data_IF_282009863462
#
_entry.id   IF_282009863462
#
_cell.length_a   1.000
_cell.length_b   1.000
_cell.length_c   1.000
_cell.angle_alpha   90.00
_cell.angle_beta   90.00
_cell.angle_gamma   90.00
#
_symmetry.space_group_name_H-M   'P 1'
#
loop_
_entity.id
_entity.type
_entity.pdbx_description
1 polymer ?
#
# COMPACT_ATOMS: atom_id res chain seq x y z
N UNK A 1 -13.73 -0.62 6.42
CA UNK A 1 -15.06 -0.63 7.14
C UNK A 1 -15.24 -2.46 6.38
N UNK A 2 -15.07 -2.83 7.48
CA UNK A 2 -15.41 -4.37 7.32
C UNK A 2 -17.03 -4.85 7.48
N UNK A 3 -17.85 -5.22 6.83
CA UNK A 3 -19.17 -5.42 6.59
C UNK A 3 -19.17 -6.78 7.37
N UNK A 4 -20.09 -6.91 8.76
CA UNK A 4 -20.16 -8.07 9.49
C UNK A 4 -18.90 -8.20 10.93
N UNK A 5 -19.26 -8.48 11.86
CA UNK A 5 -18.75 -8.83 12.61
C UNK A 5 -16.78 -9.75 12.60
N UNK A 6 -16.58 -9.34 10.93
CA UNK A 6 -15.38 -9.73 10.61
C UNK A 6 -13.92 -8.59 10.25
N UNK A 7 -12.80 -8.90 10.72
CA UNK A 7 -11.76 -7.88 10.88
C UNK A 7 -10.38 -8.67 10.35
N UNK A 8 -9.77 -7.86 9.44
CA UNK A 8 -8.57 -8.17 8.62
C UNK A 8 -7.44 -7.70 9.57
N UNK A 9 -6.29 -8.58 9.64
CA UNK A 9 -5.19 -8.21 10.37
C UNK A 9 -3.97 -8.71 9.21
N UNK A 10 -3.24 -7.61 9.11
CA UNK A 10 -1.47 -7.87 8.48
C UNK A 10 -0.46 -7.07 9.06
N UNK A 11 0.65 -8.01 8.68
CA UNK A 11 1.69 -7.11 9.68
C UNK A 11 2.75 -8.03 8.99
N UNK A 12 3.83 -7.51 8.67
CA UNK A 12 5.63 -7.67 8.26
C UNK A 12 6.26 -8.35 9.37
N UNK A 13 6.36 -10.01 8.77
CA UNK A 13 7.64 -10.48 9.85
C UNK A 13 9.05 -10.34 9.29
N UNK A 14 9.88 -9.33 9.93
CA UNK A 14 11.17 -9.59 9.55
C UNK A 14 12.08 -10.58 9.65
N UNK A 15 12.42 -11.19 8.73
CA UNK A 15 13.94 -12.32 9.67
C UNK A 15 15.25 -11.45 8.94
N UNK A 16 16.26 -11.80 9.93
CA UNK A 16 17.21 -10.95 9.56
C UNK A 16 18.47 -12.10 8.82
N UNK A 17 18.63 -11.08 7.41
CA UNK A 17 19.54 -11.98 6.73
C UNK A 17 18.62 -12.38 5.94
N UNK A 18 17.59 -12.37 5.92
CA UNK A 18 16.21 -13.59 4.92
C UNK A 18 15.58 -12.29 4.35
N UNK A 19 14.66 -12.87 3.37
CA UNK A 19 13.24 -11.36 2.54
C UNK A 19 12.84 -11.86 4.51
N UNK A 20 11.90 -10.53 3.83
CA UNK A 20 10.98 -9.96 4.59
C UNK A 20 9.67 -10.10 4.15
N UNK A 21 8.43 -11.08 4.87
CA UNK A 21 7.00 -11.19 4.69
C UNK A 21 6.06 -10.59 5.49
N UNK A 22 5.34 -10.68 4.02
CA UNK A 22 4.38 -9.93 4.70
C UNK A 22 3.08 -10.65 5.10
N UNK A 23 2.30 -11.11 5.73
CA UNK A 23 1.16 -11.54 6.18
C UNK A 23 -0.11 -11.31 6.53
N UNK A 24 -1.26 -11.70 6.01
CA UNK A 24 -2.58 -11.41 6.24
C UNK A 24 -3.44 -12.69 7.20
N UNK A 25 -4.55 -12.13 7.94
CA UNK A 25 -5.20 -13.21 8.59
C UNK A 25 -6.92 -12.38 9.09
N UNK A 26 -7.91 -13.00 8.92
CA UNK A 26 -9.47 -13.00 8.89
C UNK A 26 -9.72 -13.19 10.77
N UNK A 27 -10.45 -12.49 10.72
CA UNK A 27 -11.59 -13.41 12.62
C UNK A 27 -12.57 -13.32 11.76
N UNK A 28 -13.09 -14.11 12.24
CA UNK A 28 -14.38 -15.05 11.59
C UNK A 28 -15.06 -14.96 12.74
N UNK A 29 -15.03 -14.41 13.98
CA UNK A 29 -16.24 -14.04 14.76
C UNK A 29 -15.56 -15.52 16.19
N UNK A 30 -14.86 -15.94 15.59
CA UNK A 30 -14.52 -17.27 16.67
C UNK A 30 -13.25 -17.56 16.72
N UNK A 31 -12.50 -16.89 15.80
CA UNK A 31 -11.15 -17.24 15.75
C UNK A 31 -10.69 -16.34 14.44
N UNK A 32 -9.03 -16.29 14.22
CA UNK A 32 -8.15 -16.18 13.58
C UNK A 32 -7.89 -17.61 12.16
N UNK A 33 -7.90 -17.28 11.34
CA UNK A 33 -7.71 -18.26 10.05
C UNK A 33 -6.39 -18.38 10.11
N UNK A 34 -6.03 -19.10 9.62
CA UNK A 34 -4.69 -19.24 8.91
C UNK A 34 -4.11 -18.74 7.98
N UNK A 35 -2.83 -17.82 8.74
CA UNK A 35 -1.99 -16.79 7.81
C UNK A 35 -1.65 -17.16 6.51
N UNK A 36 -1.97 -15.94 5.72
CA UNK A 36 -1.91 -16.35 4.23
C UNK A 36 -0.45 -15.32 3.94
N UNK A 37 0.50 -15.73 3.03
CA UNK A 37 1.55 -14.58 2.46
C UNK A 37 0.92 -13.92 1.55
N UNK A 38 1.18 -12.76 1.84
CA UNK A 38 0.83 -11.69 0.40
C UNK A 38 2.00 -11.69 -0.50
N UNK A 39 2.96 -11.24 0.30
CA UNK A 39 4.51 -11.35 -0.67
C UNK A 39 5.68 -11.24 0.58
N UNK A 40 6.71 -12.18 -0.52
CA UNK A 40 8.41 -12.16 0.31
C UNK A 40 9.20 -11.32 -0.62
N UNK A 41 10.27 -10.27 0.06
CA UNK A 41 11.03 -10.15 -0.22
C UNK A 41 12.21 -9.51 0.25
N UNK A 42 13.42 -9.56 -0.42
CA UNK A 42 14.66 -9.53 0.22
C UNK A 42 14.63 -7.64 0.50
N UNK A 43 14.16 -7.48 -0.83
CA UNK A 43 14.25 -5.51 -0.92
C UNK A 43 12.82 -4.55 -0.11
N UNK A 44 11.75 -5.44 0.79
CA UNK A 44 11.17 -5.43 1.32
C UNK A 44 11.13 -4.40 2.69
N UNK A 45 10.89 -3.00 2.31
CA UNK A 45 11.50 -2.19 3.68
C UNK A 45 10.24 -1.93 4.71
N UNK A 46 10.46 -1.78 5.37
CA UNK A 46 9.15 -1.35 6.53
C UNK A 46 10.48 -0.87 8.00
N UNK A 47 9.55 0.96 8.14
CA UNK A 47 9.67 1.71 9.26
C UNK A 47 8.47 1.77 10.05
N UNK A 48 8.70 2.36 10.77
CA UNK A 48 8.23 2.80 12.38
C UNK A 48 6.68 3.59 11.71
N UNK A 49 6.48 4.41 10.53
CA UNK A 49 5.48 5.07 10.59
C UNK A 49 4.89 5.04 9.22
N UNK A 50 5.61 4.24 8.28
CA UNK A 50 4.66 3.99 6.93
C UNK A 50 4.31 2.46 7.21
N UNK A 51 3.47 2.35 7.42
CA UNK A 51 2.23 0.42 7.71
C UNK A 51 1.77 0.12 6.47
N UNK A 52 2.27 -1.70 6.12
CA UNK A 52 1.51 -1.81 5.14
C UNK A 52 0.28 -1.97 5.19
N UNK A 53 -1.27 -2.09 4.61
CA UNK A 53 -2.06 -2.02 5.46
C UNK A 53 -2.58 -2.85 3.85
N UNK A 54 -4.35 -3.63 3.93
CA UNK A 54 -5.06 -3.71 3.02
C UNK A 54 -6.39 -3.26 3.31
N UNK A 55 -7.14 -3.13 2.02
CA UNK A 55 -8.50 -2.66 2.15
C UNK A 55 -9.24 -3.65 0.92
N UNK A 56 -10.80 -3.44 1.54
CA UNK A 56 -11.69 -4.45 0.59
C UNK A 56 -12.25 -3.74 -0.27
N UNK A 57 -12.26 -3.99 -1.37
CA UNK A 57 -13.48 -3.30 -2.43
C UNK A 57 -14.84 -3.45 -2.59
N UNK A 58 -15.91 -3.15 -2.87
CA UNK A 58 -17.07 -3.66 -2.67
C UNK A 58 -17.12 -5.00 -3.42
N UNK A 59 -16.67 -5.52 -4.28
CA UNK A 59 -16.84 -7.00 -4.77
C UNK A 59 -15.75 -7.69 -4.41
N UNK A 60 -15.59 -7.65 -3.22
CA UNK A 60 -15.24 -8.31 -2.26
C UNK A 60 -13.27 -8.76 -2.78
N UNK A 61 -12.66 -8.01 -3.55
CA UNK A 61 -11.47 -8.25 -3.86
C UNK A 61 -10.78 -7.53 -2.71
N UNK A 62 -9.28 -8.20 -2.46
CA UNK A 62 -8.23 -7.43 -1.57
C UNK A 62 -7.49 -6.73 -2.40
N UNK A 63 -6.68 -5.80 -2.08
CA UNK A 63 -5.62 -4.69 -2.46
C UNK A 63 -5.07 -4.52 -1.24
N UNK A 64 -3.97 -5.31 -1.52
CA UNK A 64 -2.77 -4.66 -0.37
C UNK A 64 -1.58 -3.96 -0.38
N UNK A 65 -1.01 -3.32 0.32
CA UNK A 65 0.71 -2.00 -0.02
C UNK A 65 1.70 -2.53 0.64
N UNK A 66 2.89 -2.40 0.41
CA UNK A 66 4.03 -2.69 0.97
C UNK A 66 4.79 -1.83 0.39
N UNK A 67 6.15 -1.44 0.81
CA UNK A 67 6.58 -0.48 0.72
C UNK A 67 8.40 -1.62 0.32
N UNK A 68 9.02 -1.37 -0.95
CA UNK A 68 9.97 -1.82 -1.61
C UNK A 68 11.61 -1.12 -1.79
N UNK A 69 12.42 -1.55 -1.76
CA UNK A 69 13.79 -0.73 -2.06
C UNK A 69 13.92 -0.69 -3.51
N UNK A 70 14.16 1.20 -4.05
CA UNK A 70 14.34 0.90 -5.55
C UNK A 70 15.84 0.92 -5.26
N UNK A 71 16.74 1.43 -4.66
CA UNK A 71 18.27 1.14 -4.59
C UNK A 71 18.66 0.85 -3.13
N UNK A 72 19.78 1.18 -3.22
CA UNK A 72 20.91 0.88 -1.49
C UNK A 72 20.81 2.57 -0.73
N UNK A 73 20.13 3.58 -1.41
CA UNK A 73 19.95 4.87 -0.90
C UNK A 73 18.74 5.25 0.28
N UNK A 74 18.90 5.67 0.89
CA UNK A 74 17.83 5.77 2.24
C UNK A 74 16.75 5.88 1.83
N UNK A 75 16.60 6.67 1.02
CA UNK A 75 14.88 7.44 0.82
C UNK A 75 14.56 7.04 -0.50
N UNK A 76 15.47 5.98 -0.86
CA UNK A 76 14.91 4.91 -2.68
C UNK A 76 13.48 4.05 -2.45
N UNK A 77 12.06 4.00 -1.68
CA UNK A 77 11.73 3.14 -1.76
C UNK A 77 10.31 3.72 -2.50
N UNK A 78 9.58 2.53 -3.03
CA UNK A 78 8.46 2.72 -3.57
C UNK A 78 7.37 1.96 -3.34
N UNK A 79 5.93 2.11 -3.37
CA UNK A 79 4.89 0.97 -3.31
C UNK A 79 4.58 0.10 -3.92
N UNK A 80 4.56 -0.92 -3.50
CA UNK A 80 4.12 -2.14 -4.34
C UNK A 80 2.49 -2.44 -3.91
N UNK A 81 1.77 -2.77 -4.98
CA UNK A 81 0.41 -3.55 -4.78
C UNK A 81 0.49 -4.73 -5.07
N UNK A 82 -0.35 -5.83 -4.32
CA UNK A 82 -0.99 -6.65 -4.64
C UNK A 82 -2.49 -6.74 -4.83
N UNK A 83 -3.51 -7.82 -5.51
CA UNK A 83 -4.18 -8.36 -5.17
C UNK A 83 -4.82 -9.32 -5.08
N UNK A 84 -5.93 -9.58 -4.87
CA UNK A 84 -6.43 -10.92 -4.56
C UNK A 84 -8.33 -11.12 -4.78
N UNK A 85 -8.08 -11.87 -5.50
CA UNK A 85 -9.54 -11.89 -6.11
C UNK A 85 -10.07 -13.48 -5.57
N UNK A 86 -9.62 -14.03 -4.20
CA UNK A 86 -10.34 -15.06 -3.33
C UNK A 86 -10.11 -14.61 -1.57
N UNK A 87 -10.27 -13.67 -1.68
CA UNK A 87 -10.43 -13.41 0.06
C UNK A 87 -9.21 -13.55 0.49
N UNK A 88 -7.87 -13.67 -0.11
CA UNK A 88 -6.76 -13.82 0.19
C UNK A 88 -6.75 -14.56 0.25
N UNK A 89 -6.40 -15.64 -0.30
CA UNK A 89 -6.12 -17.10 -0.30
C UNK A 89 -5.04 -16.90 -1.22
N UNK A 90 -4.59 -16.49 -2.77
CA UNK A 90 -3.76 -15.84 -3.43
C UNK A 90 -3.29 -14.92 -3.63
N UNK A 91 -2.48 -14.15 -3.94
CA UNK A 91 -2.23 -12.79 -4.35
C UNK A 91 -1.52 -12.57 -5.59
N UNK A 92 -1.78 -12.32 -6.26
CA UNK A 92 -1.49 -11.31 -7.29
C UNK A 92 -0.62 -10.00 -7.68
N UNK A 93 0.61 -9.95 -7.34
CA UNK A 93 1.49 -8.70 -7.79
C UNK A 93 0.83 -8.07 -8.97
N UNK A 94 0.62 -6.73 -8.72
CA UNK A 94 0.15 -5.57 -9.73
C UNK A 94 1.53 -4.78 -10.31
N UNK A 95 2.48 -4.32 -9.46
CA UNK A 95 3.64 -3.81 -9.47
C UNK A 95 3.26 -2.24 -8.60
N UNK A 96 3.82 -1.40 -9.23
CA UNK A 96 4.54 -0.20 -8.60
C UNK A 96 2.87 0.69 -8.29
N UNK A 97 2.34 1.05 -7.58
CA UNK A 97 1.64 2.49 -7.25
C UNK A 97 1.81 3.31 -8.04
N UNK A 98 2.77 3.73 -8.72
CA UNK A 98 3.52 4.93 -9.23
C UNK A 98 3.96 4.51 -10.18
N UNK A 99 3.99 5.36 -11.74
CA UNK A 99 4.80 5.34 -12.60
C UNK A 99 5.98 6.31 -12.70
N UNK A 100 6.50 6.41 -11.27
CA UNK A 100 7.76 6.81 -11.38
C UNK A 100 9.02 6.00 -10.93
N UNK A 101 9.97 5.93 -11.91
CA UNK A 101 11.14 5.17 -11.77
C UNK A 101 12.76 5.76 -10.96
N UNK A 102 12.60 6.79 -10.24
CA UNK A 102 13.68 7.86 -9.88
C UNK A 102 13.87 7.16 -8.21
N UNK A 103 14.91 7.53 -7.41
CA UNK A 103 15.52 6.93 -6.43
C UNK A 103 15.46 7.59 -5.46
N UNK A 104 13.77 8.21 -5.15
CA UNK A 104 13.71 8.73 -4.14
C UNK A 104 12.39 8.16 -3.31
N UNK A 105 11.53 8.84 -2.21
CA UNK A 105 10.74 8.58 -1.46
C UNK A 105 9.19 8.25 -2.01
N UNK A 106 8.55 7.21 -1.95
CA UNK A 106 7.01 6.90 -2.78
C UNK A 106 6.60 6.07 -1.40
N UNK A 107 5.58 6.73 -0.44
CA UNK A 107 4.84 6.03 0.56
C UNK A 107 3.84 6.76 1.44
N UNK A 108 3.93 6.63 2.55
CA UNK A 108 2.54 6.62 3.47
C UNK A 108 1.39 6.74 3.13
N UNK A 109 1.27 5.61 2.66
CA UNK A 109 0.01 5.11 1.56
C UNK A 109 -1.48 5.51 3.00
N UNK A 110 -2.44 5.85 2.03
CA UNK A 110 -4.25 5.61 2.34
C UNK A 110 -4.34 5.02 1.67
N UNK A 111 -5.19 3.54 1.58
CA UNK A 111 -6.11 3.05 1.12
C UNK A 111 -7.55 3.18 1.37
N UNK A 112 -8.21 3.54 0.14
CA UNK A 112 -10.05 3.62 0.66
C UNK A 112 -10.41 2.78 -0.21
N UNK A 113 -11.93 2.30 -0.11
CA UNK A 113 -12.95 1.94 -0.70
C UNK A 113 -13.55 3.07 -1.48
N UNK A 114 -13.58 3.09 -2.57
CA UNK A 114 -14.28 4.06 -3.50
C UNK A 114 -15.30 3.76 -4.69
N UNK A 115 -16.22 3.39 -4.30
CA UNK A 115 -17.33 2.58 -5.36
C UNK A 115 -17.20 0.96 -5.49
N UNK A 116 -17.21 1.09 -6.66
CA UNK A 116 -16.50 -0.51 -6.92
C UNK A 116 -15.08 -0.86 -6.55
N UNK A 117 -14.34 0.26 -6.74
CA UNK A 117 -12.78 0.53 -6.37
C UNK A 117 -12.54 1.07 -5.29
N UNK A 118 -11.10 0.83 -5.42
CA UNK A 118 -10.11 1.34 -4.49
C UNK A 118 -9.48 2.24 -4.62
N UNK A 119 -9.21 3.89 -4.33
CA UNK A 119 -8.72 4.68 -4.21
C UNK A 119 -7.22 4.53 -3.17
N UNK A 120 -6.14 4.91 -4.09
CA UNK A 120 -5.04 5.26 -2.87
C UNK A 120 -4.49 6.66 -2.93
N UNK A 121 -3.89 6.86 -2.00
CA UNK A 121 -3.13 8.38 -1.51
C UNK A 121 -1.83 7.92 -1.17
N UNK A 122 -0.82 8.50 -1.70
CA UNK A 122 0.24 8.74 -1.23
C UNK A 122 1.37 9.92 -1.03
N UNK A 123 2.01 9.87 -0.42
CA UNK A 123 3.29 11.11 -0.63
C UNK A 123 4.33 10.46 -1.83
N UNK A 124 4.59 11.15 -2.44
CA UNK A 124 5.24 11.09 -3.83
C UNK A 124 6.71 11.98 -3.67
N UNK A 125 7.64 11.91 -3.72
CA UNK A 125 8.83 11.90 -3.98
C UNK A 125 9.49 12.55 -5.12
N UNK A 126 8.98 12.46 -6.18
CA UNK A 126 9.61 12.37 -7.91
C UNK A 126 10.33 13.64 -8.03
N UNK A 127 9.53 14.33 -7.56
CA UNK A 127 10.41 15.93 -7.56
C UNK A 127 11.76 16.28 -6.53
N UNK A 128 11.68 15.62 -6.09
CA UNK A 128 13.18 15.54 -4.74
C UNK A 128 14.27 15.25 -5.83
N UNK A 129 14.68 15.04 -6.07
CA UNK A 129 15.77 14.62 -7.18
C UNK A 129 16.58 15.83 -6.94
N UNK A 130 16.14 17.16 -7.16
CA UNK A 130 16.50 18.71 -6.92
C UNK A 130 16.90 18.76 -5.82
N UNK A 131 17.35 19.87 -5.14
CA UNK A 131 17.74 20.70 -4.11
C UNK A 131 16.44 21.45 -3.43
N UNK A 132 15.86 21.67 -4.74
CA UNK A 132 14.44 22.41 -4.38
C UNK A 132 13.19 21.95 -4.48
N UNK A 133 13.37 20.77 -4.82
CA UNK A 133 11.77 19.89 -5.08
C UNK A 133 11.25 20.06 -3.62
N UNK A 134 10.16 19.23 -3.88
CA UNK A 134 8.68 19.57 -3.08
C UNK A 134 8.02 18.05 -3.01
N UNK A 135 8.15 17.24 -2.02
CA UNK A 135 7.13 16.43 -2.06
C UNK A 135 5.94 16.34 -2.09
N UNK A 136 5.20 15.87 -2.83
CA UNK A 136 3.55 15.78 -3.40
C UNK A 136 2.63 14.75 -2.48
N UNK A 137 1.22 14.86 -3.02
CA UNK A 137 0.33 14.36 -2.45
C UNK A 137 -0.15 13.83 -3.99
N UNK A 138 -0.35 12.52 -3.90
CA UNK A 138 -0.85 11.82 -5.32
C UNK A 138 -1.95 11.08 -4.92
N UNK A 139 -2.68 10.58 -5.92
CA UNK A 139 -3.71 10.14 -5.78
C UNK A 139 -4.03 8.99 -7.00
N UNK A 140 -4.56 8.15 -6.84
CA UNK A 140 -4.66 6.73 -8.41
C UNK A 140 -6.29 6.00 -7.88
N UNK A 141 -6.53 5.45 -9.27
CA UNK A 141 -7.84 4.19 -8.73
C UNK A 141 -6.78 2.96 -9.30
N UNK A 142 -7.38 1.59 -7.83
CA UNK A 142 -6.92 0.61 -8.63
C UNK A 142 -8.74 -0.04 -9.04
N UNK A 143 -8.24 -0.64 -10.00
CA UNK A 143 -9.29 -1.45 -10.46
C UNK A 143 -9.39 -2.50 -11.16
N UNK A 144 -9.34 -3.48 -10.90
CA UNK A 144 -8.98 -4.84 -11.00
C UNK A 144 -7.38 -5.15 -10.70
N UNK A 145 -6.52 -5.28 -12.38
CA UNK A 145 -5.76 -5.33 -11.81
C UNK A 145 -4.51 -4.30 -12.94
N UNK A 146 -5.66 -3.12 -13.13
CA UNK A 146 -4.77 -1.64 -13.21
C UNK A 146 -5.00 -0.60 -12.21
N UNK A 147 -4.49 0.32 -12.44
CA UNK A 147 -3.79 1.40 -12.11
C UNK A 147 -3.96 2.74 -12.65
N UNK A 148 -5.08 3.34 -12.25
CA UNK A 148 -5.03 4.71 -13.39
C UNK A 148 -5.24 5.59 -12.29
N UNK A 149 -5.88 6.75 -13.58
CA UNK A 149 -6.07 8.10 -12.76
C UNK A 149 -5.13 8.89 -11.87
N UNK A 150 -3.86 8.45 -12.61
CA UNK A 150 -2.44 8.84 -11.08
C UNK A 150 -2.82 10.54 -11.22
N UNK A 151 -2.77 10.93 -10.75
CA UNK A 151 -2.80 12.72 -10.40
C UNK A 151 -1.91 13.26 -9.09
N UNK A 152 -1.14 14.62 -9.25
CA UNK A 152 -0.94 15.24 -7.84
C UNK A 152 -2.50 16.10 -7.53
N UNK A 153 -2.32 15.93 -6.11
CA UNK A 153 -3.53 16.63 -5.54
C UNK A 153 -3.15 18.14 -4.60
N UNK A 154 -1.67 17.78 -3.95
CA UNK A 154 -1.02 18.80 -3.83
C UNK A 154 0.43 18.56 -4.05
N UNK A 155 1.25 19.59 -4.47
CA UNK A 155 2.78 19.74 -4.91
C UNK A 155 3.41 20.09 -4.14
N UNK A 156 3.09 20.30 -2.47
CA UNK A 156 4.02 21.00 -1.62
C UNK A 156 3.60 20.75 0.05
N UNK A 157 3.73 18.64 0.26
CA UNK A 157 2.85 18.51 1.29
C UNK A 157 4.26 18.12 2.57
N UNK A 158 4.25 17.96 3.82
CA UNK A 158 4.75 17.79 4.53
C UNK A 158 5.77 16.04 4.11
N UNK A 159 6.82 16.01 4.58
CA UNK A 159 7.66 14.57 3.65
C UNK A 159 7.59 13.20 4.90
N UNK A 160 7.11 14.07 6.34
CA UNK A 160 7.41 12.42 6.89
C UNK A 160 5.69 12.51 7.59
N UNK A 161 4.79 12.68 7.32
CA UNK A 161 3.03 13.03 7.81
C UNK A 161 2.82 12.46 7.11
N UNK A 162 1.97 11.03 8.07
CA UNK A 162 1.39 9.98 7.28
C UNK A 162 0.18 10.43 6.97
N UNK A 163 -0.28 9.96 5.37
CA UNK A 163 -1.25 10.27 5.25
C UNK A 163 -2.97 9.60 5.51
N UNK A 164 -4.07 10.02 5.99
CA UNK A 164 -5.48 9.52 6.55
C UNK A 164 -6.43 9.90 5.40
N UNK A 165 -6.94 8.57 4.97
CA UNK A 165 -8.19 8.96 4.48
C UNK A 165 -9.40 7.96 5.04
N UNK A 166 -10.34 8.58 4.64
CA UNK A 166 -11.91 7.90 5.41
C UNK A 166 -12.95 8.36 4.35
N UNK A 167 -14.07 7.19 3.86
CA UNK A 167 -15.02 7.61 2.69
C UNK A 167 -16.29 8.12 3.95
N UNK A 168 -16.64 9.10 4.08
CA UNK A 168 -18.07 9.58 4.27
C UNK A 168 -19.08 8.84 3.55
N UNK A 169 -20.31 8.40 4.02
CA UNK A 169 -21.80 8.29 3.87
C UNK A 169 -22.41 9.49 3.64
N UNK A 170 -23.05 9.55 2.55
CA UNK A 170 -24.35 10.50 2.33
C UNK A 170 -25.32 10.20 3.69
#
# INVERSE_FOLDING_TARGET
SLMGNHFALSWIKRNEGQESQFFFTQWTGSGFENKNLIAASQKMFSNWADIPSIVEAKNGDLYAHWLERISSKQYAYGVQIALSKDRGKMWAPMGWLHDDESETEHGFVSLIQDDANVRAFWLDGRKMTKASGKMALHTAILDGNEIEEERTLDANVCTCCPTSAIQLTD
#
